data_IF_593430323586
#
_entry.id   IF_593430323586
#
_cell.length_a   1.000
_cell.length_b   1.000
_cell.length_c   1.000
_cell.angle_alpha   90.00
_cell.angle_beta   90.00
_cell.angle_gamma   90.00
#
_symmetry.space_group_name_H-M   'P 1'
#
loop_
_entity.id
_entity.type
_entity.pdbx_description
1 polymer ?
#
# COMPACT_ATOMS: atom_id res chain seq x y z
N UNK A 1 -11.71 17.40 -16.23
CA UNK A 1 -10.89 16.91 -14.90
C UNK A 1 -10.46 15.45 -14.58
N UNK A 2 -11.34 14.64 -14.12
CA UNK A 2 -11.17 13.08 -13.92
C UNK A 2 -10.36 12.61 -14.55
N UNK A 3 -10.48 12.53 -16.11
CA UNK A 3 -9.53 12.04 -17.14
C UNK A 3 -8.41 12.32 -17.19
N UNK A 4 -8.17 13.41 -17.20
CA UNK A 4 -6.17 13.68 -16.80
C UNK A 4 -6.12 13.27 -15.72
N UNK A 5 -6.21 13.14 -14.69
CA UNK A 5 -5.80 12.64 -13.14
C UNK A 5 -5.97 11.17 -13.81
N UNK A 6 -6.33 10.16 -14.41
CA UNK A 6 -6.42 8.93 -14.87
C UNK A 6 -5.32 8.74 -15.64
N UNK A 7 -4.88 9.61 -16.66
CA UNK A 7 -3.69 9.54 -17.68
C UNK A 7 -2.51 9.79 -16.64
N UNK A 8 -2.62 10.69 -15.56
CA UNK A 8 -1.71 11.36 -15.39
C UNK A 8 -1.10 9.95 -14.39
N UNK A 9 -2.04 9.21 -13.35
CA UNK A 9 -1.53 8.03 -12.11
C UNK A 9 -1.30 7.26 -13.65
N UNK A 10 -1.78 6.97 -14.75
CA UNK A 10 -1.00 5.78 -15.70
C UNK A 10 0.26 5.97 -16.29
N UNK A 11 0.22 7.16 -16.44
CA UNK A 11 2.32 8.20 -16.31
C UNK A 11 3.13 7.50 -15.55
N UNK A 12 2.54 7.79 -14.11
CA UNK A 12 3.40 7.65 -13.22
C UNK A 12 3.68 6.49 -12.90
N UNK A 13 2.94 4.89 -13.12
CA UNK A 13 2.68 4.18 -13.22
C UNK A 13 4.30 3.25 -14.43
N UNK A 14 3.29 3.85 -14.95
CA UNK A 14 4.51 3.47 -16.36
C UNK A 14 6.12 4.26 -16.43
N UNK A 15 6.32 4.97 -15.92
CA UNK A 15 7.54 5.95 -15.38
C UNK A 15 8.06 5.15 -14.11
N UNK A 16 7.44 4.50 -12.95
CA UNK A 16 7.69 3.95 -12.06
C UNK A 16 8.60 2.37 -12.65
N UNK A 17 7.66 1.62 -13.39
CA UNK A 17 8.29 0.44 -14.53
C UNK A 17 9.02 0.91 -15.03
N UNK A 18 9.60 2.17 -15.95
CA UNK A 18 10.80 2.27 -16.82
C UNK A 18 12.03 2.34 -15.42
N UNK A 19 11.95 2.74 -14.53
CA UNK A 19 12.34 3.24 -13.54
C UNK A 19 13.45 1.74 -13.21
N UNK A 20 12.22 0.83 -12.60
CA UNK A 20 12.74 -0.16 -12.01
C UNK A 20 13.71 -1.17 -13.16
N UNK A 21 13.45 -1.27 -14.38
CA UNK A 21 13.68 -1.57 -15.29
C UNK A 21 15.43 -0.62 -15.54
N UNK A 22 15.18 0.37 -15.30
CA UNK A 22 16.58 0.90 -15.72
C UNK A 22 17.58 0.57 -14.55
N UNK A 23 16.59 0.76 -12.89
CA UNK A 23 18.14 0.07 -12.43
C UNK A 23 18.28 -1.42 -12.21
N UNK A 24 17.74 -2.18 -12.62
CA UNK A 24 18.16 -3.68 -12.81
C UNK A 24 19.12 -3.71 -13.80
N UNK A 25 19.40 -2.94 -15.18
CA UNK A 25 20.17 -2.67 -15.44
C UNK A 25 21.65 -2.85 -15.55
N UNK A 26 21.83 -1.54 -14.26
CA UNK A 26 22.88 -1.62 -13.36
C UNK A 26 23.88 -2.30 -13.25
N UNK A 27 25.00 -2.22 -13.19
CA UNK A 27 26.07 -3.09 -12.79
C UNK A 27 25.86 -3.43 -10.97
N UNK A 28 25.65 -4.63 -10.88
CA UNK A 28 25.51 -5.22 -9.10
C UNK A 28 26.21 -5.03 -8.85
N UNK A 29 27.70 -4.73 -9.20
CA UNK A 29 29.23 -4.96 -8.66
C UNK A 29 30.19 -6.09 -8.27
N UNK A 30 30.64 -5.73 -7.40
CA UNK A 30 31.44 -7.61 -7.01
C UNK A 30 30.22 -8.59 -5.83
N UNK A 31 30.64 -9.57 -5.91
CA UNK A 31 30.47 -11.28 -5.92
C UNK A 31 29.63 -10.63 -4.07
N UNK A 32 30.54 -10.12 -3.06
CA UNK A 32 30.71 -9.58 -2.10
C UNK A 32 29.46 -8.74 -1.72
N UNK A 33 29.38 -7.76 -2.18
CA UNK A 33 28.48 -6.62 -2.57
C UNK A 33 27.07 -7.54 -2.93
N UNK A 34 26.52 -8.01 -3.98
CA UNK A 34 25.76 -8.91 -4.13
C UNK A 34 24.97 -9.69 -2.86
N UNK A 35 25.95 -11.07 -2.61
CA UNK A 35 25.58 -11.75 -1.40
C UNK A 35 24.86 -10.59 -0.22
N UNK A 36 25.45 -9.55 0.34
CA UNK A 36 25.33 -8.63 0.93
C UNK A 36 23.90 -7.84 1.20
N UNK A 37 23.80 -7.29 0.06
CA UNK A 37 22.66 -6.46 -0.57
C UNK A 37 21.62 -7.96 -0.77
N UNK A 38 21.37 -8.80 -1.21
CA UNK A 38 20.45 -9.76 -1.06
C UNK A 38 19.99 -10.17 0.38
N UNK A 39 21.21 -10.68 1.41
CA UNK A 39 20.70 -10.80 2.92
C UNK A 39 20.03 -9.34 3.77
N UNK A 40 20.25 -8.03 3.16
CA UNK A 40 19.36 -7.12 3.64
C UNK A 40 18.34 -7.03 2.71
N UNK A 41 18.00 -7.05 1.69
CA UNK A 41 16.73 -7.28 0.80
C UNK A 41 15.66 -8.80 1.38
N UNK A 42 16.45 -9.40 2.13
CA UNK A 42 16.11 -10.84 2.92
C UNK A 42 15.25 -10.23 3.98
N UNK A 43 15.98 -9.11 5.18
CA UNK A 43 15.71 -9.03 6.28
C UNK A 43 14.91 -8.01 5.84
N UNK A 44 15.00 -6.68 4.89
CA UNK A 44 13.79 -6.18 4.78
C UNK A 44 12.82 -6.54 4.57
N UNK A 45 12.26 -7.35 3.62
CA UNK A 45 11.51 -8.44 3.41
C UNK A 45 10.40 -8.93 4.77
N UNK A 46 11.20 -9.41 5.50
CA UNK A 46 10.77 -9.89 6.97
C UNK A 46 10.33 -9.21 7.43
N UNK A 47 10.89 -7.61 7.71
CA UNK A 47 10.37 -6.91 8.21
C UNK A 47 9.03 -6.18 8.50
N UNK A 48 8.85 -5.89 7.00
CA UNK A 48 7.96 -5.41 6.02
C UNK A 48 6.59 -6.08 6.07
N UNK A 49 6.54 -7.66 5.95
CA UNK A 49 5.73 -8.37 6.06
C UNK A 49 5.36 -8.45 7.37
N UNK A 50 6.53 -8.67 8.71
CA UNK A 50 5.74 -8.44 10.15
C UNK A 50 5.02 -7.06 10.46
N UNK A 51 5.44 -5.86 9.98
CA UNK A 51 4.74 -4.50 10.38
C UNK A 51 3.74 -4.43 9.55
N UNK A 52 3.47 -5.01 7.98
CA UNK A 52 2.35 -4.88 7.57
C UNK A 52 1.12 -5.83 7.89
N UNK A 53 1.83 -6.88 8.51
CA UNK A 53 0.57 -7.91 9.11
C UNK A 53 -0.04 -7.70 10.21
N UNK A 54 0.72 -6.85 11.06
CA UNK A 54 0.40 -6.04 12.41
C UNK A 54 -0.57 -4.69 11.92
N UNK A 55 0.26 -3.72 11.01
CA UNK A 55 -0.93 -3.03 10.11
C UNK A 55 -2.13 -3.06 9.93
N UNK A 56 -2.12 -4.01 9.44
CA UNK A 56 -3.42 -4.97 8.27
C UNK A 56 -3.98 -5.47 9.56
N UNK A 57 -4.21 -5.67 10.70
CA UNK A 57 -5.03 -5.87 11.75
C UNK A 57 -5.46 -5.04 12.74
N UNK A 58 -4.69 -3.86 12.92
CA UNK A 58 -4.79 -2.16 13.27
C UNK A 58 -5.67 -1.42 12.06
N UNK A 59 -5.53 -1.62 11.13
CA UNK A 59 -6.44 -0.93 10.15
C UNK A 59 -7.99 -1.73 9.81
N UNK A 60 -8.10 -3.14 9.90
CA UNK A 60 -8.98 -4.03 9.67
C UNK A 60 -10.14 -3.60 11.07
N UNK A 61 -9.64 -3.69 12.18
CA UNK A 61 -10.30 -3.12 13.68
C UNK A 61 -10.68 -1.54 13.32
N UNK A 62 -9.73 -0.86 12.81
CA UNK A 62 -10.22 1.09 12.90
C UNK A 62 -11.18 0.66 11.73
N UNK A 63 -11.60 0.20 10.16
CA UNK A 63 -12.38 0.11 9.95
C UNK A 63 -13.86 -0.42 10.11
N UNK A 64 -13.61 -1.39 10.71
CA UNK A 64 -15.07 -2.04 11.32
C UNK A 64 -15.47 -0.91 12.60
N UNK A 65 -14.83 -0.45 13.29
CA UNK A 65 -15.32 0.47 14.11
C UNK A 65 -15.51 1.78 13.41
N UNK A 66 -14.91 2.37 12.30
CA UNK A 66 -15.71 3.34 11.26
C UNK A 66 -17.14 2.97 11.37
N UNK A 67 -17.03 1.92 10.41
CA UNK A 67 -18.11 1.04 9.88
C UNK A 67 -19.15 1.50 10.87
N UNK A 68 -19.28 0.76 12.06
CA UNK A 68 -19.69 0.88 12.58
C UNK A 68 -20.41 2.17 13.61
N UNK A 69 -19.95 2.75 14.04
CA UNK A 69 -19.56 3.89 14.40
C UNK A 69 -20.18 5.73 13.71
N UNK A 70 -19.88 5.77 12.62
CA UNK A 70 -19.49 6.66 11.86
C UNK A 70 -20.61 7.21 10.64
N UNK A 71 -21.31 8.16 10.37
CA UNK A 71 -21.26 8.97 11.45
C UNK A 71 -22.45 8.96 12.75
N UNK A 72 -22.66 7.88 12.42
CA UNK A 72 -23.86 7.94 13.60
C UNK A 72 -24.09 6.08 14.14
N UNK A 73 -23.97 5.68 14.93
CA UNK A 73 -24.37 4.19 15.26
C UNK A 73 -24.81 3.40 14.50
N UNK A 74 -24.35 2.08 13.37
CA UNK A 74 -25.43 1.94 12.79
C UNK A 74 -26.89 0.97 13.63
N UNK A 75 -27.25 0.52 14.55
CA UNK A 75 -27.84 0.53 15.44
C UNK A 75 -28.75 1.53 15.61
N UNK A 76 -28.39 2.42 16.12
CA UNK A 76 -29.29 4.05 16.63
C UNK A 76 -29.93 4.57 15.53
N UNK A 77 -29.08 4.27 14.38
CA UNK A 77 -29.67 5.17 13.29
C UNK A 77 -30.95 4.93 12.32
N UNK A 78 -32.29 5.70 11.74
CA UNK A 78 -33.34 4.81 11.43
C UNK A 78 -33.16 4.79 9.88
N UNK A 79 -31.83 5.02 9.52
CA UNK A 79 -31.79 4.38 8.09
C UNK A 79 -30.19 4.15 8.00
N UNK A 80 -29.77 3.57 8.06
CA UNK A 80 -28.48 3.28 8.39
C UNK A 80 -27.14 3.01 6.90
N UNK A 81 -28.14 2.40 6.24
CA UNK A 81 -27.43 3.05 4.65
C UNK A 81 -27.23 4.53 4.30
N UNK A 82 -27.58 5.49 4.97
CA UNK A 82 -26.89 7.19 4.67
C UNK A 82 -25.63 6.83 5.19
N UNK A 83 -25.11 6.00 6.16
CA UNK A 83 -23.50 6.54 6.13
C UNK A 83 -22.81 5.66 5.35
N UNK A 84 -23.45 5.02 4.38
CA UNK A 84 -22.43 4.68 2.96
C UNK A 84 -22.22 5.51 2.24
N UNK A 85 -23.82 6.09 2.05
CA UNK A 85 -23.95 7.53 0.57
C UNK A 85 -23.32 8.41 0.65
N UNK A 86 -22.18 8.05 1.37
CA UNK A 86 -21.34 9.81 1.50
C UNK A 86 -21.14 10.32 0.09
#
# INVERSE_FOLDING_TARGET
MYALCFVAIAIAFAYAAYLIKWVRQQDPGNPQIVKVAGLIQSGANAFMRKEYTILAGFAGVAAVLILLFLPSPIWASAAPLNNVKM
#
